data_IF_733758702722
#
_entry.id   IF_733758702722
#
_cell.length_a   1.000
_cell.length_b   1.000
_cell.length_c   1.000
_cell.angle_alpha   90.00
_cell.angle_beta   90.00
_cell.angle_gamma   90.00
#
_symmetry.space_group_name_H-M   'P 1'
#
loop_
_entity.id
_entity.type
_entity.pdbx_description
1 polymer ?
#
# COMPACT_ATOMS: atom_id res chain seq x y z
N UNK A 1 20.88 -29.02 10.46
CA UNK A 1 21.20 -27.85 10.70
C UNK A 1 20.34 -26.93 9.60
N UNK A 2 19.34 -26.55 10.13
CA UNK A 2 18.83 -25.14 9.62
C UNK A 2 19.36 -24.02 9.51
N UNK A 3 20.32 -23.47 8.15
CA UNK A 3 20.57 -22.14 8.13
C UNK A 3 19.35 -21.16 8.31
N UNK A 4 19.03 -20.39 9.63
CA UNK A 4 19.42 -19.15 9.58
C UNK A 4 19.77 -18.29 8.84
N UNK A 5 19.52 -18.29 7.80
CA UNK A 5 19.91 -16.33 7.17
C UNK A 5 19.36 -15.21 8.17
N UNK A 6 20.60 -15.37 9.35
CA UNK A 6 20.15 -13.75 9.55
C UNK A 6 19.37 -12.44 8.56
N UNK A 7 18.35 -12.60 8.14
CA UNK A 7 18.08 -10.96 7.56
C UNK A 7 18.63 -9.77 7.71
N UNK A 8 19.83 -9.83 7.52
CA UNK A 8 20.55 -8.40 7.41
C UNK A 8 19.54 -7.45 7.31
N UNK A 9 19.42 -6.23 7.94
CA UNK A 9 18.28 -4.91 7.50
C UNK A 9 19.39 -4.37 6.22
N UNK A 10 18.44 -3.85 5.17
CA UNK A 10 18.75 -3.17 3.88
C UNK A 10 19.44 -1.84 4.84
N UNK A 11 20.53 -1.29 4.45
CA UNK A 11 20.91 0.31 4.83
C UNK A 11 20.67 0.24 6.32
N UNK A 12 21.46 -0.45 7.45
CA UNK A 12 21.47 -0.50 8.75
C UNK A 12 21.39 0.91 9.14
N UNK A 13 22.37 1.67 8.79
CA UNK A 13 22.46 2.87 8.82
C UNK A 13 21.54 4.11 9.13
N UNK A 14 20.63 4.03 8.56
CA UNK A 14 19.48 4.70 7.62
C UNK A 14 19.27 5.26 9.66
N UNK A 15 18.49 6.47 9.59
CA UNK A 15 18.05 6.90 10.45
C UNK A 15 16.34 6.27 10.93
N UNK A 16 15.92 5.76 10.26
CA UNK A 16 14.65 4.73 10.02
C UNK A 16 14.62 3.04 10.32
N UNK A 17 16.15 2.73 10.33
CA UNK A 17 16.81 1.06 10.37
C UNK A 17 15.93 0.85 11.70
N UNK A 18 16.07 1.27 12.68
CA UNK A 18 15.59 0.80 14.02
C UNK A 18 14.31 0.48 14.26
N UNK A 19 13.47 1.56 13.80
CA UNK A 19 11.88 1.47 13.82
C UNK A 19 11.14 0.42 12.98
N UNK A 20 12.15 0.16 11.46
CA UNK A 20 11.53 -0.46 10.83
C UNK A 20 11.90 -2.23 11.00
N UNK A 21 13.11 -2.13 11.70
CA UNK A 21 12.93 -3.44 12.09
C UNK A 21 12.48 -4.17 13.47
N UNK A 22 12.21 -3.17 14.09
CA UNK A 22 11.40 -2.90 15.49
C UNK A 22 9.93 -3.11 15.40
N UNK A 23 9.16 -2.74 14.15
CA UNK A 23 7.81 -2.46 13.46
C UNK A 23 7.52 -3.08 12.71
N UNK A 24 7.89 -3.03 11.30
CA UNK A 24 7.72 -3.55 10.29
C UNK A 24 8.29 -4.65 9.28
N UNK A 25 9.73 -5.28 9.73
CA UNK A 25 10.53 -5.95 9.19
C UNK A 25 9.42 -7.10 9.54
N UNK A 26 9.19 -7.60 10.29
CA UNK A 26 8.35 -9.10 10.36
C UNK A 26 7.46 -9.44 9.46
N UNK A 27 6.61 -8.27 9.35
CA UNK A 27 5.16 -8.58 8.10
C UNK A 27 5.91 -8.19 6.87
N UNK A 28 6.73 -6.99 6.49
CA UNK A 28 6.92 -6.36 5.05
C UNK A 28 7.52 -6.54 4.53
N UNK A 29 8.90 -7.61 5.54
CA UNK A 29 10.00 -8.30 4.54
C UNK A 29 11.30 -7.64 5.08
N UNK A 30 12.51 -7.73 5.06
CA UNK A 30 13.87 -6.84 4.87
C UNK A 30 13.79 -6.01 3.44
N UNK A 31 13.65 -6.15 2.58
CA UNK A 31 13.12 -5.46 1.11
C UNK A 31 11.90 -4.90 1.23
N UNK A 32 11.36 -4.65 2.22
CA UNK A 32 9.74 -4.65 2.21
C UNK A 32 8.75 -4.50 0.96
N UNK A 33 8.86 -5.81 0.65
CA UNK A 33 8.36 -6.64 -0.31
C UNK A 33 6.68 -7.17 -0.37
N UNK A 34 6.51 -7.20 1.27
CA UNK A 34 5.14 -8.05 1.94
C UNK A 34 5.50 -9.49 1.88
N UNK A 35 4.32 -9.77 2.05
CA UNK A 35 3.99 -10.90 2.52
C UNK A 35 2.36 -11.63 2.24
N UNK A 36 1.82 -11.94 1.41
CA UNK A 36 0.43 -12.18 1.13
C UNK A 36 0.17 -13.05 2.31
N UNK A 37 0.46 -14.16 2.98
CA UNK A 37 -0.03 -14.77 3.89
C UNK A 37 -0.09 -14.31 5.67
N UNK A 38 0.33 -12.82 5.31
CA UNK A 38 0.16 -11.81 6.32
C UNK A 38 -0.69 -10.61 5.97
N UNK A 39 -1.29 -10.79 4.84
CA UNK A 39 -1.64 -9.75 4.13
C UNK A 39 -1.10 -8.26 4.20
N UNK A 40 0.17 -8.07 4.35
CA UNK A 40 1.28 -7.09 4.36
C UNK A 40 1.47 -6.74 2.93
N UNK A 41 1.38 -5.38 2.46
CA UNK A 41 1.82 -5.34 1.33
C UNK A 41 3.22 -4.78 1.12
N UNK A 42 3.42 -5.04 0.03
CA UNK A 42 4.84 -4.30 -0.68
C UNK A 42 4.70 -2.75 -0.13
N UNK A 43 5.74 -2.11 -0.25
CA UNK A 43 5.92 -0.90 0.51
C UNK A 43 6.69 -0.16 -0.37
N UNK A 44 7.54 -0.56 -1.31
CA UNK A 44 8.78 0.09 -1.79
C UNK A 44 8.29 1.05 -2.94
N UNK A 45 7.23 1.03 -4.09
CA UNK A 45 6.49 1.58 -4.87
C UNK A 45 5.72 2.90 -4.36
N UNK A 46 5.53 3.05 -3.42
CA UNK A 46 4.92 3.92 -2.66
C UNK A 46 5.28 5.16 -2.22
N UNK A 47 4.73 6.47 -2.68
CA UNK A 47 5.79 7.67 -2.55
C UNK A 47 5.79 8.05 -0.85
N UNK A 48 7.06 8.47 -0.08
CA UNK A 48 7.35 8.27 1.11
C UNK A 48 6.40 9.79 2.26
N UNK A 49 5.42 10.72 1.23
CA UNK A 49 4.78 11.75 1.71
C UNK A 49 3.74 11.02 2.18
N UNK A 50 3.35 9.84 0.62
CA UNK A 50 1.55 8.61 1.02
C UNK A 50 2.44 8.11 2.40
N UNK A 51 2.99 7.22 2.63
CA UNK A 51 3.78 6.57 3.67
C UNK A 51 3.48 7.20 4.87
N UNK A 52 4.46 8.21 5.14
CA UNK A 52 3.51 9.16 5.91
C UNK A 52 2.51 9.42 6.41
N UNK A 53 2.09 9.60 5.77
CA UNK A 53 0.65 10.38 6.00
C UNK A 53 -0.38 8.99 6.35
N UNK A 54 -0.22 7.56 5.88
CA UNK A 54 -0.93 6.55 6.26
C UNK A 54 -0.68 6.03 7.89
N UNK A 55 1.14 5.97 8.23
CA UNK A 55 1.64 5.77 9.13
C UNK A 55 0.84 6.60 10.27
N UNK A 56 0.89 7.74 9.92
CA UNK A 56 0.04 8.81 10.86
C UNK A 56 -1.70 8.73 10.48
N UNK A 57 -2.26 7.93 9.95
CA UNK A 57 -3.59 7.62 9.61
C UNK A 57 -3.77 6.42 10.83
N UNK A 58 -3.06 5.44 10.67
CA UNK A 58 -2.98 4.65 11.39
C UNK A 58 -2.78 4.53 13.02
N UNK A 59 -1.43 5.38 13.26
CA UNK A 59 -1.63 6.21 14.60
C UNK A 59 -2.97 6.57 15.23
N UNK A 60 -3.29 7.92 14.44
CA UNK A 60 -4.16 8.63 15.24
C UNK A 60 -5.48 8.04 15.03
N UNK A 61 -6.13 6.87 14.59
CA UNK A 61 -7.30 6.24 14.58
C UNK A 61 -8.16 6.67 13.47
N UNK A 62 -7.77 7.02 12.12
CA UNK A 62 -8.45 7.84 11.13
C UNK A 62 -8.16 6.45 10.18
N UNK A 63 -7.76 5.49 10.02
CA UNK A 63 -7.23 3.89 9.18
C UNK A 63 -7.39 3.28 10.04
N UNK A 64 -7.68 2.11 9.71
CA UNK A 64 -7.62 0.53 10.53
C UNK A 64 -8.20 0.78 12.04
N UNK A 65 -9.07 1.67 12.09
CA UNK A 65 -10.24 1.79 13.89
C UNK A 65 -11.37 0.85 13.29
N UNK A 66 -11.70 0.93 11.97
CA UNK A 66 -13.11 -0.19 12.03
C UNK A 66 -12.64 -1.10 12.26
N UNK A 67 -13.90 -1.99 13.34
CA UNK A 67 -13.77 -3.19 13.90
C UNK A 67 -13.61 -4.50 13.40
N UNK A 68 -14.30 -4.11 12.19
CA UNK A 68 -14.00 -5.09 10.60
C UNK A 68 -12.89 -4.74 10.14
N UNK A 69 -11.86 -4.03 10.50
CA UNK A 69 -10.84 -3.99 9.26
C UNK A 69 -9.56 -4.63 10.33
N UNK A 70 -9.02 -5.79 10.43
CA UNK A 70 -8.73 -7.13 11.06
C UNK A 70 -6.95 -6.76 10.67
N UNK A 71 -6.39 -6.34 9.23
CA UNK A 71 -5.81 -5.91 8.97
C UNK A 71 -5.05 -4.80 9.10
N UNK A 72 -5.95 -3.66 9.03
CA UNK A 72 -5.76 -2.10 9.48
C UNK A 72 -5.73 -1.78 10.75
N UNK A 73 -6.24 -2.66 11.63
CA UNK A 73 -6.32 -2.54 12.88
C UNK A 73 -4.64 -3.31 13.69
N UNK A 74 -3.99 -4.04 12.67
CA UNK A 74 -2.77 -4.73 13.13
C UNK A 74 -1.47 -3.35 12.55
N UNK A 75 -1.52 -2.58 11.54
CA UNK A 75 -1.16 -2.04 11.32
C UNK A 75 -1.24 -0.28 12.51
N UNK A 76 -2.68 -0.32 12.83
CA UNK A 76 -2.98 0.89 14.26
C UNK A 76 -2.28 0.43 15.07
N UNK A 77 -2.28 -0.53 15.74
CA UNK A 77 -1.42 -1.11 16.91
C UNK A 77 0.04 -0.71 16.30
N UNK A 78 0.75 -1.54 15.51
CA UNK A 78 2.33 -1.20 14.91
C UNK A 78 2.32 0.27 15.31
N UNK A 79 1.65 0.77 14.61
CA UNK A 79 2.02 2.53 14.19
C UNK A 79 1.89 3.28 15.87
N UNK A 80 0.55 2.96 16.67
CA UNK A 80 0.19 3.85 17.93
C UNK A 80 1.53 4.33 19.04
N UNK A 81 2.86 3.97 18.58
CA UNK A 81 3.93 4.15 19.23
C UNK A 81 4.88 5.07 18.61
N UNK A 82 4.47 5.49 17.44
CA UNK A 82 5.68 6.05 16.61
C UNK A 82 5.22 7.53 16.48
N UNK A 83 6.86 8.64 17.11
CA UNK A 83 6.32 10.21 17.04
C UNK A 83 6.42 10.50 15.26
N UNK A 84 6.12 11.91 15.18
CA UNK A 84 6.82 12.11 13.70
C UNK A 84 7.82 12.40 13.06
N UNK A 85 9.04 12.32 14.06
CA UNK A 85 10.65 12.09 14.02
C UNK A 85 10.16 10.58 13.12
N UNK A 86 10.02 9.36 13.86
CA UNK A 86 10.20 8.50 13.55
C UNK A 86 9.30 7.75 12.06
N UNK A 87 8.42 8.86 12.13
CA UNK A 87 7.54 8.31 10.92
C UNK A 87 8.29 8.91 9.81
N UNK A 88 8.65 10.42 9.57
CA UNK A 88 9.34 10.81 8.69
C UNK A 88 10.93 9.77 8.61
N UNK A 89 11.32 9.68 9.16
CA UNK A 89 12.82 8.58 9.52
C UNK A 89 11.81 7.06 8.44
N UNK A 90 11.44 6.74 8.86
CA UNK A 90 10.45 5.17 8.36
C UNK A 90 10.23 5.60 6.92
N UNK A 91 9.29 6.61 6.56
CA UNK A 91 8.93 6.77 5.39
C UNK A 91 10.59 6.99 4.41
N UNK A 92 11.73 7.88 5.04
CA UNK A 92 13.26 7.96 3.79
C UNK A 92 13.39 6.50 4.21
N UNK A 93 13.48 5.49 5.26
CA UNK A 93 13.97 4.27 5.13
C UNK A 93 13.29 3.35 4.29
N UNK A 94 12.02 3.25 3.94
CA UNK A 94 11.74 2.47 3.11
C UNK A 94 11.65 3.35 1.25
N UNK A 95 11.64 4.60 1.27
CA UNK A 95 12.37 4.87 -0.05
C UNK A 95 13.35 5.09 -0.62
N UNK A 96 14.19 4.42 0.40
CA UNK A 96 15.65 3.83 -0.07
C UNK A 96 15.25 2.42 -0.20
N UNK A 97 14.76 1.81 -0.70
CA UNK A 97 14.77 0.77 -0.33
C UNK A 97 14.85 -0.12 -1.96
N UNK A 98 15.03 -0.86 -2.32
CA UNK A 98 15.19 -1.39 -3.97
C UNK A 98 13.27 -1.53 -4.65
N UNK A 99 13.29 -0.33 -5.32
CA UNK A 99 11.80 -1.15 -5.95
C UNK A 99 11.73 -1.76 -7.25
N UNK A 100 11.15 -2.86 -6.26
CA UNK A 100 11.07 -4.60 -7.20
C UNK A 100 9.49 -4.79 -7.44
N UNK A 101 9.55 -5.10 -8.92
CA UNK A 101 7.59 -5.21 -9.14
C UNK A 101 7.38 -6.63 -8.31
N UNK A 102 6.59 -6.73 -7.40
CA UNK A 102 6.13 -8.11 -7.07
C UNK A 102 5.04 -9.39 -7.83
N UNK A 103 5.04 -10.28 -7.57
CA UNK A 103 5.10 -11.19 -8.07
C UNK A 103 3.27 -11.20 -8.49
N UNK A 104 2.86 -11.44 -9.68
CA UNK A 104 1.17 -11.15 -10.20
C UNK A 104 0.77 -12.68 -9.29
N UNK A 105 -0.39 -12.67 -8.68
CA UNK A 105 -1.35 -13.65 -8.03
C UNK A 105 -2.67 -13.91 -8.96
N UNK A 106 -3.06 -12.69 -9.05
CA UNK A 106 -4.59 -12.80 -9.72
C UNK A 106 -4.37 -12.69 -11.34
N UNK A 107 -5.43 -13.60 -11.58
CA UNK A 107 -5.71 -13.74 -12.88
C UNK A 107 -7.16 -12.85 -13.47
N UNK A 108 -6.98 -12.20 -14.45
CA UNK A 108 -7.50 -11.34 -14.60
C UNK A 108 -7.67 -10.54 -16.29
N UNK A 109 -8.83 -10.29 -17.18
CA UNK A 109 -8.25 -9.79 -18.30
C UNK A 109 -7.61 -8.37 -18.41
N UNK A 110 -6.36 -8.64 -18.36
CA UNK A 110 -5.83 -7.32 -18.99
C UNK A 110 -5.83 -6.38 -19.66
N UNK A 111 -5.86 -6.59 -21.00
CA UNK A 111 -6.81 -5.54 -21.91
C UNK A 111 -8.01 -4.92 -21.14
N UNK A 112 -9.00 -5.44 -20.50
CA UNK A 112 -9.75 -4.73 -20.21
C UNK A 112 -9.32 -4.05 -18.86
N UNK A 113 -8.50 -4.47 -18.27
CA UNK A 113 -7.88 -3.65 -17.12
C UNK A 113 -8.04 -2.87 -17.01
N UNK A 114 -6.74 -2.79 -18.45
CA UNK A 114 -6.31 -1.25 -18.72
C UNK A 114 -7.29 -0.88 -19.23
N UNK A 115 -8.29 -0.93 -20.10
CA UNK A 115 -9.54 0.20 -20.20
C UNK A 115 -10.13 0.38 -19.37
N UNK A 116 -10.57 0.02 -18.20
CA UNK A 116 -10.85 0.88 -16.86
C UNK A 116 -9.75 1.44 -16.33
N UNK A 117 -8.84 1.00 -16.25
CA UNK A 117 -7.65 2.22 -15.84
C UNK A 117 -7.82 3.21 -16.46
N UNK A 118 -7.69 3.23 -17.91
CA UNK A 118 -6.96 4.62 -18.48
C UNK A 118 -8.57 5.53 -18.26
N UNK A 119 -10.22 4.53 -18.44
CA UNK A 119 -10.76 5.65 -18.15
C UNK A 119 -11.47 6.01 -16.96
N UNK A 120 -11.40 5.49 -15.95
CA UNK A 120 -11.35 5.86 -14.89
C UNK A 120 -10.56 6.00 -13.33
N UNK A 121 -9.19 5.49 -13.90
CA UNK A 121 -8.41 5.74 -12.53
C UNK A 121 -7.37 6.48 -12.68
N UNK A 122 -7.15 6.64 -14.04
CA UNK A 122 -5.81 7.48 -14.62
C UNK A 122 -5.72 8.90 -14.08
N UNK A 123 -7.25 9.62 -14.04
CA UNK A 123 -7.13 10.80 -13.91
C UNK A 123 -6.20 11.31 -12.56
N UNK A 124 -6.52 10.55 -11.38
CA UNK A 124 -5.76 10.70 -10.51
C UNK A 124 -4.65 9.67 -10.08
N UNK A 125 -4.76 8.53 -10.69
CA UNK A 125 -3.22 7.82 -10.55
C UNK A 125 -2.40 7.81 -11.30
N UNK A 126 -2.60 8.45 -12.82
CA UNK A 126 -1.93 8.53 -13.73
C UNK A 126 -2.14 7.31 -14.61
N UNK A 127 -1.43 7.58 -16.21
CA UNK A 127 -2.17 6.78 -17.16
C UNK A 127 -0.99 5.82 -16.72
N UNK A 128 0.44 5.49 -16.10
CA UNK A 128 1.38 4.17 -15.95
C UNK A 128 1.23 4.35 -14.03
N UNK A 129 0.03 4.72 -13.94
CA UNK A 129 0.03 4.15 -11.89
C UNK A 129 0.98 4.74 -11.33
N UNK A 130 1.65 5.57 -11.30
CA UNK A 130 2.73 6.61 -10.68
C UNK A 130 2.00 7.04 -9.77
N UNK A 131 0.82 7.03 -9.75
CA UNK A 131 0.65 8.27 -8.82
C UNK A 131 0.19 9.86 -9.04
N UNK A 132 0.12 10.17 -8.33
CA UNK A 132 0.03 11.74 -8.20
C UNK A 132 -0.08 12.59 -6.99
N UNK A 133 1.01 13.06 -6.63
CA UNK A 133 1.23 13.87 -5.57
C UNK A 133 0.80 15.02 -5.30
N UNK A 134 0.56 16.00 -6.70
CA UNK A 134 -0.47 17.28 -6.32
C UNK A 134 -1.70 16.61 -5.78
N UNK A 135 -2.11 15.27 -6.18
CA UNK A 135 -3.62 15.14 -6.18
C UNK A 135 -3.66 14.13 -4.88
N UNK A 136 -2.29 13.89 -4.32
CA UNK A 136 -2.24 12.72 -2.98
C UNK A 136 -2.70 11.48 -3.37
N UNK A 137 -2.71 11.01 -4.78
CA UNK A 137 -3.32 9.85 -4.83
C UNK A 137 -1.85 8.90 -5.23
N UNK A 138 -1.85 7.70 -4.80
CA UNK A 138 -0.59 6.96 -4.53
C UNK A 138 -0.45 6.28 -5.96
N UNK A 139 0.73 5.58 -6.04
CA UNK A 139 0.85 4.62 -7.00
C UNK A 139 0.29 3.76 -6.87
N UNK A 140 0.06 3.19 -7.90
CA UNK A 140 -0.97 1.48 -8.20
C UNK A 140 0.34 0.53 -8.78
N UNK A 141 0.86 0.78 -9.40
CA UNK A 141 2.12 0.09 -9.71
C UNK A 141 3.12 0.00 -9.29
N UNK A 142 3.93 -1.63 -8.82
CA UNK A 142 4.58 -1.89 -8.02
C UNK A 142 3.68 -2.41 -6.83
N UNK A 143 2.37 -2.24 -6.75
CA UNK A 143 1.25 -3.20 -5.37
C UNK A 143 1.30 -4.20 -5.59
N UNK A 144 1.45 -5.12 -4.55
CA UNK A 144 0.92 -6.56 -4.77
C UNK A 144 -0.40 -6.15 -5.12
N UNK A 145 -1.11 -7.08 -6.20
CA UNK A 145 -2.69 -6.84 -7.02
C UNK A 145 -3.43 -7.46 -6.09
N UNK A 146 -3.53 -8.96 -4.97
CA UNK A 146 -4.40 -8.55 -4.10
C UNK A 146 -4.59 -7.74 -2.98
N UNK A 147 -3.54 -7.00 -3.11
CA UNK A 147 -3.94 -5.41 -2.31
C UNK A 147 -4.33 -4.87 -2.54
N UNK A 148 -4.28 -4.39 -4.06
CA UNK A 148 -5.15 -3.29 -4.80
C UNK A 148 -6.45 -3.98 -4.42
N UNK A 149 -7.16 -4.65 -5.43
CA UNK A 149 -8.18 -5.54 -4.80
C UNK A 149 -8.99 -5.64 -3.71
N UNK A 150 -7.92 -6.00 -2.32
CA UNK A 150 -8.81 -5.45 -0.55
C UNK A 150 -8.78 -4.80 -0.34
N UNK A 151 -7.66 -3.51 -0.74
CA UNK A 151 -8.48 -2.08 -0.32
C UNK A 151 -9.30 -1.22 -1.13
N UNK A 152 -9.44 -1.87 -2.23
CA UNK A 152 -10.64 -1.70 -3.40
C UNK A 152 -12.02 -2.10 -2.63
N UNK A 153 -12.15 -2.71 -1.99
CA UNK A 153 -13.24 -3.63 -1.25
C UNK A 153 -13.69 -2.74 0.06
N UNK A 154 -12.28 -2.38 0.33
CA UNK A 154 -12.33 -1.67 1.68
C UNK A 154 -12.93 -0.40 1.70
N UNK A 155 -12.45 0.65 0.63
CA UNK A 155 -13.04 1.62 0.30
C UNK A 155 -14.79 1.55 -0.03
N UNK A 156 -14.75 0.71 -0.43
CA UNK A 156 -16.37 -0.11 -0.68
C UNK A 156 -17.48 -0.29 0.22
N UNK A 157 -16.66 -0.89 1.27
CA UNK A 157 -17.36 -1.21 2.16
C UNK A 157 -17.04 -0.80 3.45
N UNK A 158 -16.60 0.42 3.33
CA UNK A 158 -16.38 1.76 4.33
C UNK A 158 -15.30 1.22 5.54
N UNK A 159 -14.59 0.15 5.33
CA UNK A 159 -13.57 0.09 5.80
C UNK A 159 -12.48 0.98 6.32
N UNK A 160 -12.15 1.60 5.22
CA UNK A 160 -11.58 2.56 5.13
C UNK A 160 -11.75 4.22 4.18
N UNK A 161 -11.37 4.91 4.32
CA UNK A 161 -12.14 6.08 3.33
C UNK A 161 -13.04 6.69 4.72
N UNK A 162 -13.94 5.87 5.36
CA UNK A 162 -15.06 6.36 5.78
C UNK A 162 -14.65 7.64 6.91
N UNK A 163 -13.37 7.44 7.76
CA UNK A 163 -13.35 9.14 9.00
C UNK A 163 -13.30 10.21 7.75
N UNK A 164 -13.81 11.11 9.06
CA UNK A 164 -13.85 12.30 8.41
C UNK A 164 -12.36 13.04 8.35
N UNK A 165 -11.77 12.96 9.04
CA UNK A 165 -10.04 13.58 8.32
C UNK A 165 -9.77 12.54 7.77
N UNK A 166 -9.92 11.66 6.90
CA UNK A 166 -9.34 11.21 5.45
C UNK A 166 -9.59 11.78 4.09
N UNK A 167 -9.62 12.78 4.18
CA UNK A 167 -9.75 13.54 2.92
C UNK A 167 -9.80 13.75 1.88
N UNK A 168 -8.94 12.68 1.62
CA UNK A 168 -8.30 11.64 0.41
C UNK A 168 -9.02 10.33 -0.14
N UNK A 169 -9.09 9.66 1.52
CA UNK A 169 -9.59 8.23 1.20
C UNK A 169 -10.92 8.30 1.06
N UNK A 170 -11.56 9.44 1.42
CA UNK A 170 -12.95 9.55 0.95
C UNK A 170 -13.49 9.91 -0.66
N UNK A 171 -12.55 10.20 -1.95
CA UNK A 171 -12.75 10.30 -2.58
C UNK A 171 -12.38 8.95 -3.48
N UNK A 172 -11.83 7.90 -2.83
CA UNK A 172 -12.24 6.44 -3.34
C UNK A 172 -13.59 5.98 -2.55
N UNK A 173 -14.03 6.03 -1.56
CA UNK A 173 -15.10 5.64 -1.17
C UNK A 173 -16.26 6.40 -2.18
N UNK A 174 -15.87 7.41 -2.45
CA UNK A 174 -17.27 7.96 -3.61
C UNK A 174 -17.22 7.02 -5.03
N UNK A 175 -15.98 6.94 -5.18
CA UNK A 175 -15.68 6.05 -6.46
C UNK A 175 -15.95 4.80 -6.33
N UNK A 176 -15.49 4.10 -5.02
CA UNK A 176 -15.25 2.31 -4.93
C UNK A 176 -17.22 1.84 -5.72
N UNK A 177 -18.00 2.33 -5.77
CA UNK A 177 -19.05 1.59 -6.17
C UNK A 177 -19.44 1.68 -8.01
N UNK A 178 -18.82 2.40 -8.55
CA UNK A 178 -18.60 2.44 -9.86
C UNK A 178 -18.34 0.66 -10.49
N UNK A 179 -17.33 0.59 -9.45
CA UNK A 179 -17.20 -1.29 -9.79
C UNK A 179 -17.57 -2.06 -8.79
N UNK A 180 -18.40 -2.90 -9.07
CA UNK A 180 -19.50 -3.78 -8.62
C UNK A 180 -18.95 -5.62 -8.76
N UNK A 181 -18.76 -5.19 -9.93
CA UNK A 181 -18.11 -7.02 -10.51
C UNK A 181 -16.39 -7.03 -10.14
N UNK A 182 -16.72 -8.29 -9.48
CA UNK A 182 -15.37 -8.72 -9.24
C UNK A 182 -14.32 -9.30 -10.14
N UNK A 183 -14.88 -9.58 -11.16
CA UNK A 183 -13.75 -10.11 -12.77
C UNK A 183 -13.19 -8.60 -12.98
N UNK A 184 -13.86 -7.68 -13.06
CA UNK A 184 -13.90 -6.21 -13.68
C UNK A 184 -12.66 -5.77 -12.61
N UNK A 185 -12.94 -5.57 -11.30
CA UNK A 185 -11.92 -5.38 -10.65
C UNK A 185 -10.57 -6.23 -10.53
N UNK A 186 -10.42 -7.88 -10.89
CA UNK A 186 -9.55 -8.65 -10.86
C UNK A 186 -9.04 -8.33 -12.23
N UNK A 187 -9.69 -8.21 -13.02
CA UNK A 187 -8.94 -7.16 -14.16
C UNK A 187 -8.22 -6.00 -14.33
N UNK A 188 -8.85 -5.23 -13.55
CA UNK A 188 -7.68 -4.20 -13.17
C UNK A 188 -6.10 -4.30 -12.33
N UNK A 189 -6.82 -5.21 -11.47
CA UNK A 189 -5.51 -5.42 -10.48
C UNK A 189 -4.61 -6.22 -11.19
N UNK A 190 -5.01 -7.35 -12.40
CA UNK A 190 -3.86 -7.65 -13.59
C UNK A 190 -2.98 -7.19 -13.99
N UNK A 191 -3.82 -5.96 -14.97
CA UNK A 191 -3.48 -5.06 -14.93
C UNK A 191 -1.67 -4.30 -14.75
N UNK A 192 -2.59 -3.67 -13.15
CA UNK A 192 -1.91 -2.83 -12.78
C UNK A 192 -0.33 -3.57 -12.14
N UNK A 193 -0.55 -4.66 -12.40
CA UNK A 193 0.69 -5.87 -11.82
C UNK A 193 1.17 -6.12 -13.02
N UNK A 194 0.93 -5.72 -14.32
CA UNK A 194 2.25 -5.69 -15.20
C UNK A 194 2.81 -4.62 -15.25
N UNK A 195 2.67 -3.11 -14.57
CA UNK A 195 2.85 -2.08 -14.70
C UNK A 195 4.44 -2.10 -14.00
N UNK A 196 5.33 -1.66 -14.85
CA UNK A 196 6.63 -1.18 -13.60
C UNK A 196 6.55 -0.33 -12.91
N UNK A 197 7.21 -0.46 -10.85
CA UNK A 197 7.38 0.80 -10.52
C UNK A 197 8.22 1.97 -10.96
N UNK A 198 8.42 2.82 -10.29
CA UNK A 198 9.31 4.19 -10.70
C UNK A 198 10.31 3.63 -10.35
N UNK A 199 11.91 3.74 -11.29
CA UNK A 199 13.01 3.40 -11.00
C UNK A 199 13.35 4.28 -9.91
#
# INVERSE_FOLDING_TARGET
HSGQTSDALINPQHAGAGDYAAQCLSCHGTQGLGQEALQAPALTSLDPVYIARQLRHFRDGVRGAHPEDTHGSIMAASSAGLSDASIADLAGYIDALPNVLPAATIKGDVAQGEDYHLNLCSACHGSNALGNVALEAPALAGLNDWYVLSQYEKFRGGLRGAHPEDRWGVQMVRLAPAITDTDILESIAAYLATLPPEA
#
